data_IF_561942165478
#
_entry.id   IF_561942165478
#
_cell.length_a   1.000
_cell.length_b   1.000
_cell.length_c   1.000
_cell.angle_alpha   90.00
_cell.angle_beta   90.00
_cell.angle_gamma   90.00
#
_symmetry.space_group_name_H-M   'P 1'
#
loop_
_entity.id
_entity.type
_entity.pdbx_description
1 polymer ?
#
# COMPACT_ATOMS: atom_id res chain seq x y z
N UNK A 1 -43.80 17.38 7.08
CA UNK A 1 -44.76 15.91 7.54
C UNK A 1 -45.16 16.74 9.24
N UNK A 2 -46.65 16.27 9.81
CA UNK A 2 -47.16 16.25 10.91
C UNK A 2 -46.68 18.05 11.62
N UNK A 3 -46.69 19.09 10.46
CA UNK A 3 -46.64 20.55 10.66
C UNK A 3 -48.29 20.97 11.36
N UNK A 4 -48.15 22.27 12.44
CA UNK A 4 -49.14 22.51 12.67
C UNK A 4 -49.86 23.70 11.58
N UNK A 5 -48.72 24.10 10.56
CA UNK A 5 -49.51 25.40 10.01
C UNK A 5 -49.16 24.63 8.67
N UNK A 6 -49.50 25.28 7.63
CA UNK A 6 -50.25 24.87 6.29
C UNK A 6 -48.06 25.57 5.28
N UNK A 7 -47.36 25.97 6.28
CA UNK A 7 -46.32 26.99 5.73
C UNK A 7 -45.23 26.05 6.82
N UNK A 8 -45.48 25.39 7.63
CA UNK A 8 -44.37 25.06 8.39
C UNK A 8 -43.63 24.19 7.85
N UNK A 9 -42.07 23.49 7.83
CA UNK A 9 -41.52 22.18 7.37
C UNK A 9 -40.68 21.81 8.42
N UNK A 10 -40.53 20.13 8.35
CA UNK A 10 -39.93 19.30 9.65
C UNK A 10 -38.53 19.45 9.04
N UNK A 11 -38.00 19.87 10.30
CA UNK A 11 -36.17 20.01 10.36
C UNK A 11 -35.61 18.90 9.94
N UNK A 12 -36.00 17.99 10.43
CA UNK A 12 -35.19 16.74 10.53
C UNK A 12 -35.48 15.86 8.76
N UNK A 13 -36.83 16.30 8.57
CA UNK A 13 -37.09 15.69 7.35
C UNK A 13 -36.36 16.35 6.44
N UNK A 14 -35.94 17.85 6.26
CA UNK A 14 -35.10 18.59 5.45
C UNK A 14 -34.09 18.02 5.57
N UNK A 15 -33.20 17.79 6.50
CA UNK A 15 -31.56 16.75 6.58
C UNK A 15 -31.57 15.63 6.10
N UNK A 16 -32.79 14.64 6.16
CA UNK A 16 -32.80 13.58 5.23
C UNK A 16 -33.24 13.08 4.24
N UNK A 17 -34.29 13.55 3.87
CA UNK A 17 -34.75 13.70 2.42
C UNK A 17 -34.31 14.56 0.98
N UNK A 18 -33.17 15.32 1.63
CA UNK A 18 -32.69 16.41 0.77
C UNK A 18 -31.59 15.61 0.00
N UNK A 19 -30.81 16.11 -0.98
CA UNK A 19 -29.42 15.59 -1.69
C UNK A 19 -28.58 15.96 -0.67
N UNK A 20 -27.47 15.17 -0.44
CA UNK A 20 -26.43 15.22 0.66
C UNK A 20 -25.83 16.56 0.63
N UNK A 21 -25.19 17.24 -1.01
CA UNK A 21 -25.18 18.39 -1.22
C UNK A 21 -25.54 19.81 -0.71
N UNK A 22 -27.00 19.70 -1.39
CA UNK A 22 -28.08 20.85 -0.63
C UNK A 22 -27.83 20.61 1.16
N UNK A 23 -28.49 19.36 1.70
CA UNK A 23 -28.05 19.24 2.98
C UNK A 23 -26.82 19.50 3.86
N UNK A 24 -25.67 19.77 2.92
CA UNK A 24 -24.41 20.53 3.03
C UNK A 24 -24.72 21.65 3.81
N UNK A 25 -24.60 22.42 2.48
CA UNK A 25 -24.75 23.59 1.78
C UNK A 25 -25.82 24.66 2.92
N UNK A 26 -26.73 23.46 3.18
CA UNK A 26 -28.23 24.55 3.95
C UNK A 26 -27.03 24.44 5.76
N UNK A 27 -26.69 23.45 6.16
CA UNK A 27 -25.84 23.25 7.44
C UNK A 27 -24.75 24.21 7.01
N UNK A 28 -24.21 24.86 6.37
CA UNK A 28 -22.94 25.36 6.17
C UNK A 28 -23.81 27.00 5.96
N UNK A 29 -24.92 27.49 5.77
CA UNK A 29 -26.12 28.67 5.65
C UNK A 29 -25.51 29.37 6.33
N UNK A 30 -24.62 30.72 6.31
CA UNK A 30 -25.55 31.34 7.83
C UNK A 30 -26.79 32.81 7.61
N UNK A 31 -27.06 32.74 9.17
CA UNK A 31 -28.13 33.22 9.54
C UNK A 31 -29.53 32.43 9.69
N UNK A 32 -29.24 31.13 9.54
CA UNK A 32 -30.09 29.85 10.45
C UNK A 32 -30.73 29.90 11.43
N UNK A 33 -30.28 31.13 12.01
CA UNK A 33 -30.21 31.00 14.01
C UNK A 33 -31.31 29.60 14.42
N UNK A 34 -32.73 29.45 13.92
CA UNK A 34 -33.69 28.90 14.50
C UNK A 34 -34.34 27.77 13.55
N UNK A 35 -33.33 27.82 12.69
CA UNK A 35 -34.24 26.64 11.63
C UNK A 35 -34.03 25.17 12.41
N UNK A 36 -32.92 24.85 12.62
CA UNK A 36 -32.95 23.16 12.94
C UNK A 36 -33.11 23.59 14.62
N UNK A 37 -33.51 22.13 15.04
CA UNK A 37 -33.83 21.98 16.21
C UNK A 37 -32.72 21.34 16.75
N UNK A 38 -32.22 21.52 18.61
CA UNK A 38 -31.44 21.05 18.69
C UNK A 38 -31.00 19.36 18.66
N UNK A 39 -32.46 18.99 19.30
CA UNK A 39 -33.02 17.72 19.31
C UNK A 39 -33.02 16.68 17.99
N UNK A 40 -33.58 17.68 17.14
CA UNK A 40 -33.38 17.05 15.16
C UNK A 40 -31.94 16.78 14.96
N UNK A 41 -30.96 17.36 15.02
CA UNK A 41 -29.56 17.49 14.43
C UNK A 41 -29.16 16.61 15.35
N UNK A 42 -29.41 16.46 16.93
CA UNK A 42 -29.06 15.00 17.42
C UNK A 42 -29.52 13.73 17.43
N UNK A 43 -30.36 13.61 16.68
CA UNK A 43 -31.02 12.74 16.50
C UNK A 43 -31.01 12.00 15.15
N UNK A 44 -30.71 13.78 14.15
CA UNK A 44 -30.01 12.87 12.90
C UNK A 44 -28.63 12.73 13.04
N UNK A 45 -27.72 13.26 14.15
CA UNK A 45 -26.38 12.84 13.81
C UNK A 45 -26.07 11.27 14.12
N UNK A 46 -27.12 10.72 15.44
CA UNK A 46 -26.79 9.41 15.83
C UNK A 46 -27.26 8.38 15.00
N UNK A 47 -28.62 8.68 14.14
CA UNK A 47 -29.10 7.74 12.90
C UNK A 47 -28.40 7.87 11.56
N UNK A 48 -27.68 9.12 11.43
CA UNK A 48 -26.74 8.76 10.32
C UNK A 48 -25.19 8.77 10.74
N UNK A 49 -24.78 8.47 11.45
CA UNK A 49 -23.34 8.30 11.90
C UNK A 49 -23.87 6.63 12.10
N UNK A 50 -24.65 5.65 12.99
CA UNK A 50 -24.71 4.76 12.41
C UNK A 50 -24.58 3.85 11.55
N UNK A 51 -25.57 4.41 10.71
CA UNK A 51 -25.81 4.20 8.72
C UNK A 51 -24.97 4.43 8.40
N UNK A 52 -23.82 5.38 8.64
CA UNK A 52 -22.76 5.64 7.91
C UNK A 52 -21.35 4.11 8.54
N UNK A 53 -21.39 3.90 9.65
CA UNK A 53 -21.17 2.46 9.87
C UNK A 53 -21.41 1.47 9.26
N UNK A 54 -22.46 1.08 9.05
CA UNK A 54 -23.27 -0.03 8.58
C UNK A 54 -22.65 0.15 7.25
N UNK A 55 -22.53 0.99 6.55
CA UNK A 55 -22.50 1.30 4.93
C UNK A 55 -21.11 1.14 4.60
N UNK A 56 -20.19 1.37 5.33
CA UNK A 56 -18.66 1.65 5.07
C UNK A 56 -18.46 0.02 5.18
N UNK A 57 -18.87 -0.87 6.42
CA UNK A 57 -18.60 -2.25 6.00
C UNK A 57 -19.25 -3.04 4.46
N UNK A 58 -20.08 -2.54 3.95
CA UNK A 58 -20.93 -3.30 2.59
C UNK A 58 -19.69 -3.29 1.34
N UNK A 59 -19.97 -4.67 0.88
CA UNK A 59 -19.06 -4.20 -0.55
C UNK A 59 -19.80 -3.67 -1.44
N UNK A 60 -20.52 -2.32 -1.33
CA UNK A 60 -20.28 -1.80 -2.62
C UNK A 60 -19.45 -0.45 -2.67
N UNK A 61 -19.18 -0.16 -4.13
CA UNK A 61 -18.45 1.38 -4.28
C UNK A 61 -18.98 2.54 -3.71
N UNK A 62 -18.49 2.97 -2.60
CA UNK A 62 -18.94 3.69 -1.84
C UNK A 62 -17.65 5.37 -1.32
N UNK A 63 -17.95 6.34 -1.30
CA UNK A 63 -17.02 7.58 -0.87
C UNK A 63 -17.56 7.47 0.69
N UNK A 64 -16.40 7.90 1.54
CA UNK A 64 -16.41 8.14 2.96
C UNK A 64 -16.48 9.48 3.17
N UNK A 65 -16.27 10.94 2.22
CA UNK A 65 -15.82 11.94 2.52
C UNK A 65 -16.90 12.68 2.71
N UNK A 66 -18.11 12.20 1.78
CA UNK A 66 -19.51 13.21 1.66
C UNK A 66 -19.97 12.80 3.29
N UNK A 67 -20.06 11.65 3.45
CA UNK A 67 -21.01 11.01 5.11
C UNK A 67 -20.23 11.55 6.08
N UNK A 68 -18.72 11.69 5.69
CA UNK A 68 -17.93 12.73 7.29
C UNK A 68 -18.23 13.94 7.09
N UNK A 69 -18.27 14.80 6.05
CA UNK A 69 -18.27 16.13 6.16
C UNK A 69 -20.05 16.46 6.95
N UNK A 70 -21.24 15.17 6.23
CA UNK A 70 -22.28 15.58 7.08
C UNK A 70 -22.26 15.51 8.24
N UNK A 71 -21.48 14.33 8.81
CA UNK A 71 -21.61 13.84 10.17
C UNK A 71 -20.88 15.17 11.39
N UNK A 72 -19.78 15.24 10.26
CA UNK A 72 -18.84 17.12 10.87
C UNK A 72 -19.49 17.94 11.28
N UNK A 73 -20.40 18.23 10.21
CA UNK A 73 -21.10 19.54 9.94
C UNK A 73 -22.03 19.59 11.25
N UNK A 74 -22.76 18.41 11.53
CA UNK A 74 -24.54 18.74 12.34
C UNK A 74 -23.65 18.55 13.77
N UNK A 75 -23.04 17.88 13.86
CA UNK A 75 -22.25 18.24 15.71
C UNK A 75 -21.57 19.45 15.70
N UNK A 76 -20.43 19.90 14.46
CA UNK A 76 -20.47 21.38 15.07
C UNK A 76 -21.38 22.14 14.63
N UNK A 77 -22.16 22.18 14.30
CA UNK A 77 -23.65 22.86 14.49
C UNK A 77 -24.24 23.06 15.57
N UNK A 78 -24.61 21.66 16.12
CA UNK A 78 -24.97 21.58 17.29
C UNK A 78 -23.88 22.11 19.10
N UNK A 79 -22.47 22.13 18.68
CA UNK A 79 -21.59 22.89 19.43
C UNK A 79 -21.85 24.53 19.30
N UNK A 80 -21.71 24.50 18.16
CA UNK A 80 -22.45 26.07 17.27
C UNK A 80 -23.75 26.93 18.58
N UNK A 81 -24.67 25.87 18.37
CA UNK A 81 -25.94 26.26 19.00
C UNK A 81 -25.92 26.29 20.23
N UNK A 82 -24.85 25.46 21.18
CA UNK A 82 -24.97 25.19 22.48
C UNK A 82 -24.08 27.01 23.26
N UNK A 83 -22.77 26.83 22.11
CA UNK A 83 -22.43 28.41 22.77
C UNK A 83 -23.13 29.42 22.27
N UNK A 84 -24.02 29.48 21.27
CA UNK A 84 -24.67 30.52 21.50
C UNK A 84 -25.81 30.41 22.42
N UNK A 85 -25.88 29.89 22.68
CA UNK A 85 -27.24 29.56 24.05
C UNK A 85 -26.80 29.51 25.40
N UNK A 86 -25.26 29.69 25.59
CA UNK A 86 -24.22 29.88 26.56
C UNK A 86 -24.27 31.17 26.99
N UNK A 87 -23.60 31.70 25.66
CA UNK A 87 -22.99 33.17 25.90
C UNK A 87 -23.91 34.31 25.82
N UNK A 88 -25.47 33.73 25.14
CA UNK A 88 -26.21 34.55 25.12
C UNK A 88 -25.90 35.86 24.04
N UNK A 89 -25.00 36.09 23.01
CA UNK A 89 -24.34 36.99 21.98
C UNK A 89 -24.73 36.49 20.62
N UNK A 90 -25.77 37.33 19.92
CA UNK A 90 -26.27 37.16 18.53
C UNK A 90 -25.48 37.30 17.66
N UNK A 91 -23.82 37.59 17.37
CA UNK A 91 -23.19 37.77 16.73
C UNK A 91 -22.13 36.17 16.18
N UNK A 92 -22.51 35.44 16.93
CA UNK A 92 -22.20 33.92 16.29
C UNK A 92 -22.41 33.48 15.16
N UNK A 93 -22.09 32.99 14.30
CA UNK A 93 -22.83 32.22 13.02
C UNK A 93 -22.59 30.86 12.77
N UNK A 94 -23.58 29.59 13.74
CA UNK A 94 -23.75 28.46 13.68
C UNK A 94 -23.17 27.38 12.49
N UNK A 95 -23.15 28.18 11.24
CA UNK A 95 -22.69 27.88 10.04
C UNK A 95 -20.80 27.94 10.05
N UNK A 96 -20.38 28.97 10.51
CA UNK A 96 -19.14 28.43 10.93
C UNK A 96 -18.52 27.43 12.05
N UNK A 97 -19.24 27.08 12.99
CA UNK A 97 -19.27 26.16 14.18
C UNK A 97 -19.40 24.82 12.97
N UNK A 98 -20.75 24.74 12.04
CA UNK A 98 -20.44 23.77 11.09
C UNK A 98 -19.19 23.22 10.48
N UNK A 99 -18.78 24.01 9.75
CA UNK A 99 -17.64 24.15 8.97
C UNK A 99 -16.48 23.58 9.17
N UNK A 100 -16.29 24.37 10.63
CA UNK A 100 -15.14 24.14 11.70
C UNK A 100 -15.74 22.03 12.31
N UNK A 101 -16.77 22.21 12.39
CA UNK A 101 -16.76 20.67 12.91
C UNK A 101 -16.66 19.36 11.43
N UNK A 102 -16.71 19.68 10.74
CA UNK A 102 -16.63 19.08 9.29
C UNK A 102 -14.99 19.08 8.95
N UNK A 103 -14.74 19.75 9.27
CA UNK A 103 -13.19 19.58 9.45
C UNK A 103 -12.36 18.88 10.33
N UNK A 104 -12.93 19.09 11.56
CA UNK A 104 -12.53 18.15 12.46
C UNK A 104 -12.86 16.94 12.52
N UNK A 105 -13.98 16.45 11.99
CA UNK A 105 -14.38 15.04 11.88
C UNK A 105 -13.40 14.49 10.94
N UNK A 106 -13.06 14.95 9.79
CA UNK A 106 -12.40 14.27 8.63
C UNK A 106 -11.04 14.06 8.77
N UNK A 107 -10.72 15.64 9.68
CA UNK A 107 -9.04 15.42 10.16
C UNK A 107 -8.59 14.21 11.21
N UNK A 108 -9.19 14.55 11.78
CA UNK A 108 -9.94 13.42 13.10
C UNK A 108 -9.79 11.58 12.73
N UNK A 109 -10.41 11.59 11.16
CA UNK A 109 -11.08 10.58 11.27
C UNK A 109 -10.10 9.65 9.88
N UNK A 110 -9.43 10.49 8.89
CA UNK A 110 -9.05 10.76 7.51
C UNK A 110 -7.78 10.51 7.73
N UNK A 111 -7.24 11.78 8.45
CA UNK A 111 -5.79 11.82 9.02
C UNK A 111 -4.78 13.20 7.59
N UNK A 112 -6.32 13.67 7.12
CA UNK A 112 -5.56 14.08 5.71
C UNK A 112 -5.91 15.61 6.09
N UNK A 113 -4.39 16.31 5.96
CA UNK A 113 -4.58 17.97 6.85
C UNK A 113 -4.59 19.09 6.03
N UNK A 114 -3.76 19.04 4.85
CA UNK A 114 -3.44 20.06 4.07
C UNK A 114 -4.65 20.10 2.47
N UNK A 115 -4.29 18.84 1.98
CA UNK A 115 -5.62 18.82 1.09
C UNK A 115 -7.20 18.63 1.16
N UNK A 116 -7.42 18.40 2.82
CA UNK A 116 -8.80 18.97 3.84
C UNK A 116 -8.79 19.89 3.77
N UNK A 117 -7.82 20.73 4.23
CA UNK A 117 -7.62 22.19 4.07
C UNK A 117 -8.27 22.91 3.00
N UNK A 118 -7.49 22.86 2.19
CA UNK A 118 -7.66 23.32 0.88
C UNK A 118 -9.10 23.12 -0.07
N UNK A 119 -9.78 22.03 0.03
CA UNK A 119 -10.90 21.74 -0.05
C UNK A 119 -12.47 22.18 1.13
N UNK A 120 -11.90 22.40 1.90
CA UNK A 120 -12.88 23.24 2.90
C UNK A 120 -12.98 24.68 2.97
N UNK A 121 -11.43 25.29 2.25
CA UNK A 121 -11.36 26.88 2.00
C UNK A 121 -12.31 27.09 1.00
N UNK A 122 -11.94 26.14 -0.45
CA UNK A 122 -12.86 26.22 -1.79
C UNK A 122 -14.41 26.12 -1.53
N UNK A 123 -14.70 24.93 -0.95
CA UNK A 123 -16.11 25.17 -0.45
C UNK A 123 -16.72 26.25 0.49
N UNK A 124 -15.92 27.04 1.28
CA UNK A 124 -16.28 28.21 2.01
C UNK A 124 -16.18 29.39 1.12
N UNK A 125 -15.49 29.35 0.24
CA UNK A 125 -15.30 30.44 -0.71
C UNK A 125 -14.72 31.56 -0.02
N UNK A 126 -14.10 31.88 1.12
CA UNK A 126 -13.69 32.52 2.11
C UNK A 126 -12.07 32.19 3.01
N UNK A 127 -11.12 32.94 1.91
CA UNK A 127 -9.95 32.33 2.60
C UNK A 127 -9.59 32.91 4.24
N UNK A 128 -10.32 33.81 4.63
CA UNK A 128 -9.93 34.12 5.96
C UNK A 128 -10.25 33.14 7.10
N UNK A 129 -11.03 31.92 6.79
CA UNK A 129 -11.14 31.05 7.19
C UNK A 129 -9.96 29.66 7.51
N UNK A 130 -8.87 30.29 6.53
CA UNK A 130 -8.07 29.01 6.61
C UNK A 130 -7.30 28.78 7.82
N UNK A 131 -6.69 29.92 8.86
CA UNK A 131 -6.00 29.85 9.30
C UNK A 131 -6.89 29.01 10.78
N UNK A 132 -8.20 29.42 11.05
CA UNK A 132 -9.10 28.24 12.25
C UNK A 132 -9.50 26.57 11.54
N UNK A 133 -9.14 26.83 10.44
CA UNK A 133 -9.73 25.16 9.91
C UNK A 133 -8.57 24.39 9.97
N UNK A 134 -7.29 25.01 10.00
CA UNK A 134 -5.69 24.65 9.78
C UNK A 134 -5.14 24.27 11.37
N UNK A 135 -5.92 25.14 12.56
CA UNK A 135 -5.67 25.02 13.64
C UNK A 135 -6.77 23.83 14.30
N UNK A 136 -8.03 23.46 13.78
CA UNK A 136 -9.08 22.67 14.17
C UNK A 136 -8.14 21.27 13.46
N UNK A 137 -7.95 21.50 12.60
CA UNK A 137 -7.31 20.34 11.91
C UNK A 137 -6.56 19.74 12.66
N UNK A 138 -5.12 20.88 13.05
CA UNK A 138 -4.32 19.97 13.56
C UNK A 138 -4.28 19.28 14.75
N UNK A 139 -5.45 20.12 16.05
CA UNK A 139 -5.78 19.56 17.22
C UNK A 139 -6.16 18.16 16.77
N UNK A 140 -7.39 18.22 15.75
CA UNK A 140 -7.94 16.82 15.81
C UNK A 140 -7.02 15.65 15.04
N UNK A 141 -6.57 16.04 13.71
CA UNK A 141 -4.93 15.27 13.86
C UNK A 141 -4.18 14.65 14.98
N UNK A 142 -3.56 15.49 15.80
CA UNK A 142 -2.65 14.96 16.97
C UNK A 142 -3.50 14.49 18.36
N UNK A 143 -4.82 15.02 18.31
CA UNK A 143 -5.85 13.78 18.99
C UNK A 143 -5.91 12.50 18.86
N UNK A 144 -6.25 12.50 17.53
CA UNK A 144 -6.70 10.85 17.10
C UNK A 144 -5.20 10.38 16.95
N UNK A 145 -4.31 10.80 16.37
CA UNK A 145 -2.98 10.35 15.95
C UNK A 145 -2.23 9.58 17.67
N UNK A 146 -2.93 10.15 18.68
CA UNK A 146 -2.85 9.23 19.87
C UNK A 146 -3.74 8.07 20.53
N UNK A 147 -4.57 8.14 19.43
CA UNK A 147 -5.36 7.11 19.76
C UNK A 147 -5.47 5.87 18.62
N UNK A 148 -5.96 6.40 17.67
CA UNK A 148 -5.64 5.23 16.60
C UNK A 148 -5.14 5.54 14.89
N UNK A 149 -4.90 5.06 13.94
CA UNK A 149 -4.33 5.62 12.89
C UNK A 149 -5.36 5.97 12.20
N UNK A 150 -5.43 6.59 10.78
CA UNK A 150 -6.26 6.93 9.87
C UNK A 150 -7.11 5.77 8.73
N UNK A 151 -8.09 6.07 9.00
CA UNK A 151 -9.43 4.60 8.65
C UNK A 151 -8.65 4.16 7.01
N UNK A 152 -7.89 4.88 6.19
CA UNK A 152 -7.68 4.89 5.40
C UNK A 152 -6.22 3.66 5.23
N UNK A 153 -5.40 3.99 6.12
CA UNK A 153 -4.27 3.46 6.50
C UNK A 153 -4.43 1.77 7.16
N UNK A 154 -5.43 1.99 8.40
CA UNK A 154 -6.18 0.45 9.01
C UNK A 154 -6.72 -0.08 7.56
N UNK A 155 -7.55 -0.14 6.65
CA UNK A 155 -8.12 -0.86 5.45
C UNK A 155 -7.41 -1.21 4.90
N UNK A 156 -5.73 -0.35 4.69
CA UNK A 156 -4.82 -0.56 3.78
C UNK A 156 -4.11 -1.95 4.24
N UNK A 157 -3.79 -1.94 6.05
CA UNK A 157 -3.20 -2.55 6.63
C UNK A 157 -4.25 -4.33 6.01
N UNK A 158 -5.34 -3.85 6.83
CA UNK A 158 -6.27 -5.42 6.93
C UNK A 158 -6.42 -5.88 5.46
N UNK A 159 -6.17 -5.52 4.40
CA UNK A 159 -6.14 -6.02 3.04
C UNK A 159 -5.04 -6.42 2.69
N UNK A 160 -4.01 -6.45 3.63
CA UNK A 160 -2.40 -6.84 3.77
C UNK A 160 -1.64 -6.22 2.65
N UNK A 161 -2.09 -4.85 2.62
CA UNK A 161 -1.53 -4.15 0.99
C UNK A 161 0.00 -3.64 1.34
N UNK A 162 1.02 -4.29 0.71
CA UNK A 162 2.71 -3.63 1.22
C UNK A 162 2.57 -2.23 1.29
N UNK A 163 2.33 -1.37 2.31
CA UNK A 163 2.46 0.01 1.95
C UNK A 163 3.51 0.35 2.89
N UNK A 164 4.58 1.03 2.22
CA UNK A 164 5.55 2.12 2.97
C UNK A 164 5.44 3.28 3.42
N UNK A 165 4.99 3.92 4.70
CA UNK A 165 4.77 4.36 5.42
C UNK A 165 5.53 5.60 5.31
N UNK A 166 5.22 7.46 5.75
CA UNK A 166 6.11 8.43 5.28
C UNK A 166 7.22 8.39 6.10
N UNK A 167 7.20 7.89 7.26
CA UNK A 167 8.25 8.03 8.19
C UNK A 167 8.97 6.33 8.04
N UNK A 168 10.44 6.36 8.12
CA UNK A 168 11.19 5.14 8.83
C UNK A 168 10.69 4.90 9.83
N UNK A 169 10.53 3.70 10.66
CA UNK A 169 10.34 3.18 11.91
C UNK A 169 12.04 3.46 12.21
N UNK A 170 11.57 4.11 14.00
CA UNK A 170 12.62 4.24 14.62
C UNK A 170 13.74 3.21 14.92
N UNK A 171 13.33 1.79 14.92
CA UNK A 171 14.39 0.69 14.80
C UNK A 171 15.38 0.39 13.41
N UNK A 172 14.89 1.32 12.16
CA UNK A 172 15.50 1.36 11.10
C UNK A 172 17.13 2.36 11.68
N UNK A 173 16.97 2.66 12.22
CA UNK A 173 18.39 3.48 12.71
C UNK A 173 19.22 2.99 13.28
N UNK A 174 19.21 1.61 13.99
CA UNK A 174 20.31 0.69 14.53
C UNK A 174 20.44 -0.56 13.84
N UNK A 175 19.32 -0.62 12.19
CA UNK A 175 19.90 -1.67 11.84
C UNK A 175 20.74 -1.40 10.59
N UNK A 176 21.24 -2.18 9.79
CA UNK A 176 22.33 -1.76 8.93
C UNK A 176 21.92 -2.52 7.42
N UNK A 177 22.23 -1.80 6.46
CA UNK A 177 21.56 -2.19 4.92
C UNK A 177 21.75 -3.37 4.68
N UNK A 178 23.07 -4.56 5.31
CA UNK A 178 23.45 -5.94 5.68
C UNK A 178 22.69 -6.55 5.87
N UNK A 179 22.13 -5.96 7.07
CA UNK A 179 21.38 -7.00 8.16
C UNK A 179 19.86 -7.13 7.52
N UNK A 180 18.99 -5.88 6.92
CA UNK A 180 17.65 -6.02 6.00
C UNK A 180 18.12 -6.75 4.47
N UNK A 181 19.32 -6.86 4.34
CA UNK A 181 18.90 -8.05 3.18
C UNK A 181 18.46 -9.35 3.46
N UNK A 182 19.33 -9.96 4.77
CA UNK A 182 19.63 -10.95 5.27
C UNK A 182 20.38 -12.31 4.82
N UNK A 183 20.77 -13.17 4.71
CA UNK A 183 21.44 -13.81 4.88
C UNK A 183 21.14 -14.77 3.45
N UNK A 184 20.57 -13.63 2.51
CA UNK A 184 19.49 -14.97 1.09
C UNK A 184 20.54 -14.80 0.21
N UNK A 185 20.77 -15.74 -0.61
CA UNK A 185 21.99 -15.66 -1.79
C UNK A 185 21.24 -14.84 -3.22
N UNK A 186 22.29 -14.01 -3.43
CA UNK A 186 21.46 -13.01 -4.44
C UNK A 186 21.58 -13.98 -5.82
N UNK A 187 19.99 -14.05 -6.50
CA UNK A 187 20.32 -14.93 -7.66
C UNK A 187 20.68 -14.18 -8.77
N UNK A 188 21.98 -14.28 -9.52
CA UNK A 188 22.86 -13.57 -10.58
C UNK A 188 23.02 -13.97 -11.64
N UNK A 189 22.52 -13.28 -12.86
CA UNK A 189 23.19 -14.10 -14.12
C UNK A 189 24.49 -13.13 -14.44
N UNK A 190 25.53 -14.13 -15.22
CA UNK A 190 26.48 -13.45 -15.85
C UNK A 190 25.92 -12.67 -17.24
N UNK A 191 27.30 -11.62 -17.50
CA UNK A 191 27.04 -11.12 -18.82
C UNK A 191 26.31 -11.80 -20.05
N UNK A 192 26.85 -12.96 -20.00
CA UNK A 192 26.39 -14.24 -21.06
C UNK A 192 26.00 -15.40 -20.50
N UNK A 193 24.88 -15.53 -20.94
CA UNK A 193 24.02 -16.51 -19.87
C UNK A 193 24.09 -17.71 -21.01
N UNK A 194 23.33 -19.02 -20.66
CA UNK A 194 22.81 -19.85 -21.43
C UNK A 194 21.50 -19.96 -21.39
N UNK A 195 20.66 -20.26 -22.81
CA UNK A 195 19.05 -20.00 -22.63
C UNK A 195 18.48 -21.36 -21.86
N UNK A 196 18.76 -22.29 -21.50
CA UNK A 196 18.43 -23.28 -20.63
C UNK A 196 18.35 -22.79 -18.96
N UNK A 197 19.71 -22.38 -18.84
CA UNK A 197 19.88 -21.50 -17.76
C UNK A 197 18.99 -20.73 -16.82
N UNK A 198 19.13 -19.62 -17.64
CA UNK A 198 17.94 -18.70 -17.99
C UNK A 198 16.36 -19.04 -17.63
N UNK A 199 15.92 -20.21 -18.37
CA UNK A 199 14.98 -20.47 -18.15
C UNK A 199 14.48 -21.26 -16.86
N UNK A 200 15.62 -22.42 -16.59
CA UNK A 200 15.64 -22.91 -15.56
C UNK A 200 15.52 -21.86 -13.64
N UNK A 201 16.67 -20.56 -14.13
CA UNK A 201 16.15 -19.78 -13.05
C UNK A 201 14.92 -18.92 -12.90
N UNK A 202 14.28 -18.38 -14.44
CA UNK A 202 12.86 -18.17 -14.42
C UNK A 202 12.30 -19.38 -13.96
N UNK A 203 12.12 -20.31 -13.72
CA UNK A 203 11.37 -21.51 -13.53
C UNK A 203 11.04 -21.91 -12.01
N UNK A 204 12.59 -21.51 -11.35
CA UNK A 204 12.62 -21.99 -10.04
C UNK A 204 11.89 -20.74 -8.90
N UNK A 205 12.00 -19.27 -9.56
CA UNK A 205 12.30 -18.59 -8.81
C UNK A 205 11.58 -17.30 -9.40
N UNK A 206 9.92 -17.00 -8.31
CA UNK A 206 9.87 -15.75 -8.69
C UNK A 206 9.84 -14.02 -8.53
N UNK A 207 11.28 -14.10 -8.36
CA UNK A 207 12.15 -12.87 -8.46
C UNK A 207 11.71 -12.11 -9.99
N UNK A 208 11.54 -10.69 -9.89
CA UNK A 208 11.25 -9.85 -11.14
C UNK A 208 12.94 -9.01 -11.77
N UNK A 209 13.34 -9.30 -10.79
CA UNK A 209 14.88 -8.75 -10.97
C UNK A 209 15.76 -9.22 -10.54
N UNK A 210 17.03 -9.21 -11.51
CA UNK A 210 18.11 -9.91 -11.28
C UNK A 210 19.67 -8.98 -11.79
N UNK A 211 20.63 -8.94 -11.11
CA UNK A 211 21.49 -8.23 -11.15
C UNK A 211 22.45 -9.36 -12.28
N UNK A 212 23.24 -8.88 -13.44
CA UNK A 212 24.08 -8.71 -14.02
C UNK A 212 25.43 -8.63 -13.79
N UNK A 213 26.06 -9.58 -13.58
CA UNK A 213 27.77 -9.69 -12.97
C UNK A 213 28.93 -10.60 -14.65
N UNK A 214 29.51 -9.26 -14.27
CA UNK A 214 30.85 -9.45 -15.35
C UNK A 214 31.84 -9.79 -14.88
N UNK A 215 33.14 -10.24 -15.39
CA UNK A 215 34.65 -10.53 -14.72
C UNK A 215 35.42 -9.29 -15.00
N UNK A 216 35.81 -8.63 -14.34
CA UNK A 216 37.09 -8.43 -15.10
C UNK A 216 38.01 -8.59 -15.34
N UNK A 217 39.02 -7.88 -15.82
CA UNK A 217 40.57 -8.86 -16.45
C UNK A 217 41.22 -9.05 -15.25
N UNK A 218 41.00 -8.76 -14.05
CA UNK A 218 41.53 -9.25 -12.64
C UNK A 218 40.77 -10.40 -11.94
N UNK A 219 39.60 -11.07 -13.08
CA UNK A 219 38.97 -11.89 -12.34
C UNK A 219 37.83 -11.51 -10.98
N UNK A 220 37.88 -10.67 -10.75
CA UNK A 220 36.62 -10.08 -9.35
C UNK A 220 35.70 -10.35 -10.65
N UNK A 221 34.52 -10.21 -9.90
CA UNK A 221 33.25 -10.23 -10.50
C UNK A 221 32.86 -8.56 -10.03
N UNK A 222 32.03 -7.90 -11.36
CA UNK A 222 31.48 -6.75 -11.23
C UNK A 222 30.14 -6.82 -11.31
N UNK A 223 29.54 -6.25 -11.17
CA UNK A 223 28.14 -5.76 -11.29
C UNK A 223 28.08 -4.65 -12.54
N UNK A 224 27.46 -5.13 -13.36
CA UNK A 224 27.48 -4.21 -14.65
C UNK A 224 25.92 -3.42 -14.66
N UNK A 225 24.98 -4.11 -13.84
CA UNK A 225 23.37 -3.75 -14.32
C UNK A 225 22.51 -4.79 -13.40
N UNK A 226 21.10 -4.09 -13.49
CA UNK A 226 19.77 -4.84 -13.68
C UNK A 226 19.02 -5.43 -14.60
N UNK A 227 18.80 -6.63 -14.98
CA UNK A 227 17.93 -7.35 -15.88
C UNK A 227 16.51 -7.66 -15.16
N UNK A 228 15.56 -7.10 -15.82
CA UNK A 228 14.27 -7.23 -15.25
C UNK A 228 13.43 -8.78 -15.74
N UNK A 229 12.63 -9.53 -14.88
CA UNK A 229 12.32 -9.99 -15.72
C UNK A 229 11.09 -10.57 -16.73
N UNK A 230 10.55 -9.17 -17.21
CA UNK A 230 9.76 -9.12 -18.19
C UNK A 230 10.36 -8.87 -19.29
N UNK A 231 12.25 -8.35 -19.28
CA UNK A 231 12.53 -7.90 -20.72
C UNK A 231 13.35 -9.34 -20.55
N UNK A 232 13.51 -10.29 -19.90
CA UNK A 232 14.29 -12.05 -20.08
C UNK A 232 12.86 -12.08 -21.03
N UNK A 233 11.98 -11.98 -20.40
CA UNK A 233 10.61 -13.38 -20.78
C UNK A 233 10.64 -12.47 -23.01
N UNK A 234 10.70 -11.58 -23.05
CA UNK A 234 10.46 -10.74 -24.12
C UNK A 234 11.86 -11.20 -24.82
N UNK A 235 12.74 -11.29 -24.63
CA UNK A 235 13.81 -11.75 -25.44
C UNK A 235 13.82 -13.23 -25.77
N UNK A 236 13.28 -13.88 -24.75
CA UNK A 236 12.90 -15.48 -25.03
C UNK A 236 12.07 -15.80 -25.49
N UNK A 237 10.91 -14.51 -25.76
CA UNK A 237 9.77 -14.79 -26.92
C UNK A 237 10.24 -14.46 -28.25
N UNK A 238 11.51 -13.39 -28.25
CA UNK A 238 11.51 -12.80 -29.54
C UNK A 238 12.75 -13.70 -30.43
N UNK A 239 13.46 -14.75 -29.67
CA UNK A 239 14.79 -15.52 -30.15
C UNK A 239 15.46 -14.44 -31.21
N UNK A 240 15.33 -13.54 -31.26
CA UNK A 240 16.23 -12.61 -31.99
C UNK A 240 17.93 -12.53 -31.76
N UNK A 241 17.82 -12.44 -30.31
CA UNK A 241 19.40 -11.92 -30.03
C UNK A 241 20.09 -13.62 -28.89
N UNK A 242 19.83 -14.81 -30.01
CA UNK A 242 20.05 -15.72 -29.34
C UNK A 242 21.74 -15.91 -30.75
N UNK A 243 22.51 -16.55 -29.70
CA UNK A 243 23.74 -16.55 -30.32
C UNK A 243 24.52 -18.15 -29.69
N UNK A 244 25.24 -18.58 -31.09
CA UNK A 244 25.88 -20.14 -31.03
C UNK A 244 27.40 -19.93 -29.91
N UNK A 245 27.87 -18.65 -29.80
CA UNK A 245 29.04 -18.49 -29.10
C UNK A 245 28.83 -18.01 -27.80
N UNK A 246 29.58 -18.83 -26.53
CA UNK A 246 29.37 -18.32 -25.21
C UNK A 246 30.30 -17.08 -25.31
N UNK A 247 30.95 -16.28 -26.06
CA UNK A 247 31.82 -14.72 -25.65
C UNK A 247 30.73 -13.55 -26.41
N UNK A 248 31.42 -12.44 -25.26
CA UNK A 248 30.79 -11.33 -25.64
C UNK A 248 30.75 -10.95 -26.65
N UNK A 249 29.82 -10.29 -27.47
CA UNK A 249 29.31 -9.43 -28.89
C UNK A 249 30.09 -8.37 -28.75
N UNK A 250 31.32 -8.23 -29.29
CA UNK A 250 32.12 -7.14 -29.16
C UNK A 250 31.19 -6.03 -30.29
N UNK A 251 31.15 -4.75 -29.78
CA UNK A 251 30.79 -3.61 -30.39
C UNK A 251 31.64 -3.19 -31.81
N UNK A 252 32.77 -3.69 -31.93
CA UNK A 252 33.75 -3.23 -32.90
C UNK A 252 33.91 -3.56 -34.11
N UNK A 253 32.94 -4.52 -34.13
CA UNK A 253 32.58 -5.00 -35.66
C UNK A 253 30.86 -4.97 -36.20
N UNK A 254 30.75 -4.16 -36.43
CA UNK A 254 29.64 -3.68 -36.87
C UNK A 254 28.01 -4.01 -36.18
N UNK A 255 27.62 -2.69 -35.58
CA UNK A 255 26.56 -2.49 -33.86
C UNK A 255 25.65 -3.23 -34.80
N UNK A 256 25.18 -4.37 -33.63
CA UNK A 256 23.96 -4.76 -33.93
C UNK A 256 23.41 -3.60 -33.05
N UNK A 257 23.03 -2.90 -33.54
CA UNK A 257 21.53 -2.22 -33.08
C UNK A 257 20.21 -3.15 -32.81
N UNK A 258 19.64 -2.53 -31.21
CA UNK A 258 19.33 -3.44 -30.41
C UNK A 258 17.62 -3.59 -31.68
N UNK A 259 17.38 -4.86 -32.03
CA UNK A 259 16.92 -4.99 -32.75
C UNK A 259 15.06 -4.77 -32.26
N UNK A 260 15.20 -4.92 -30.97
CA UNK A 260 13.84 -4.70 -30.63
C UNK A 260 13.43 -3.11 -30.19
N UNK A 261 12.08 -2.65 -30.72
CA UNK A 261 12.02 -1.17 -30.66
C UNK A 261 11.74 -1.47 -29.11
N UNK A 262 11.81 0.17 -28.49
CA UNK A 262 11.24 0.68 -26.87
C UNK A 262 10.41 0.07 -26.17
N UNK A 263 8.88 -0.03 -27.27
CA UNK A 263 7.34 -0.40 -26.83
C UNK A 263 7.56 -1.81 -26.83
N UNK A 264 8.60 -2.60 -27.35
CA UNK A 264 7.72 -4.16 -27.14
C UNK A 264 8.35 -4.87 -25.27
N UNK A 265 9.00 -3.85 -24.85
CA UNK A 265 9.74 -4.30 -23.10
C UNK A 265 8.45 -3.43 -22.58
N UNK A 266 7.84 -2.62 -23.01
CA UNK A 266 6.54 -1.86 -22.61
C UNK A 266 5.66 -3.08 -21.95
N UNK A 267 5.24 -3.01 -20.89
CA UNK A 267 4.27 -3.72 -20.21
C UNK A 267 2.85 -2.90 -20.47
N UNK A 268 2.11 -3.75 -21.14
CA UNK A 268 1.06 -3.69 -21.56
C UNK A 268 -0.20 -3.58 -20.78
N UNK A 269 -1.03 -1.79 -20.70
CA UNK A 269 -1.65 -1.57 -19.89
C UNK A 269 -2.64 -2.42 -19.14
N UNK A 270 -3.02 -3.64 -20.30
CA UNK A 270 -3.95 -4.22 -19.77
C UNK A 270 -3.98 -5.77 -19.94
N UNK A 271 -2.85 -6.40 -20.66
CA UNK A 271 -2.79 -8.09 -20.74
C UNK A 271 -1.76 -8.38 -19.38
N UNK A 272 -2.53 -9.89 -18.88
CA UNK A 272 -1.05 -10.42 -18.24
C UNK A 272 -0.47 -10.73 -19.19
N UNK A 273 0.98 -10.18 -18.33
CA UNK A 273 2.04 -10.40 -19.51
C UNK A 273 2.83 -11.75 -19.86
N UNK A 274 3.41 -11.65 -20.23
CA UNK A 274 3.91 -12.96 -21.21
C UNK A 274 4.61 -14.03 -19.73
N UNK A 275 4.21 -15.36 -19.93
CA UNK A 275 4.39 -16.10 -19.21
C UNK A 275 5.23 -16.84 -19.56
N UNK A 276 6.50 -17.19 -18.97
CA UNK A 276 7.05 -18.75 -18.97
C UNK A 276 6.80 -19.71 -19.74
N UNK A 277 5.43 -20.04 -19.06
CA UNK A 277 4.86 -21.67 -19.59
C UNK A 277 4.44 -21.23 -21.22
N UNK A 278 3.88 -19.83 -21.71
CA UNK A 278 3.69 -19.76 -23.34
C UNK A 278 4.40 -19.46 -24.38
N UNK A 279 5.96 -19.93 -23.45
CA UNK A 279 7.08 -19.65 -24.50
C UNK A 279 7.93 -21.10 -25.01
N UNK A 280 7.33 -21.67 -26.16
CA UNK A 280 7.80 -23.01 -26.93
C UNK A 280 9.24 -22.68 -27.02
N UNK A 281 10.25 -23.26 -26.43
CA UNK A 281 11.22 -23.00 -27.16
C UNK A 281 11.79 -24.72 -27.68
N UNK A 282 12.92 -24.65 -28.39
CA UNK A 282 12.94 -25.90 -28.99
C UNK A 282 14.38 -26.51 -28.22
N UNK A 283 14.56 -27.67 -28.45
CA UNK A 283 16.22 -28.07 -27.95
C UNK A 283 17.58 -27.44 -28.58
N UNK A 284 17.53 -26.85 -29.45
CA UNK A 284 18.68 -26.57 -30.15
C UNK A 284 18.79 -24.27 -29.42
N UNK A 285 17.37 -24.64 -29.73
CA UNK A 285 17.01 -23.21 -28.60
C UNK A 285 17.69 -23.08 -27.02
N UNK A 286 17.44 -23.95 -26.64
CA UNK A 286 18.31 -24.00 -24.76
C UNK A 286 19.85 -24.09 -24.62
N UNK A 287 20.51 -24.73 -25.95
CA UNK A 287 21.49 -24.60 -26.28
C UNK A 287 22.62 -23.48 -26.29
N UNK A 288 21.60 -22.71 -27.03
CA UNK A 288 22.65 -21.18 -27.44
C UNK A 288 22.55 -20.25 -26.26
N UNK A 289 22.98 -19.12 -26.31
CA UNK A 289 23.36 -18.02 -25.37
C UNK A 289 23.16 -17.10 -25.36
N UNK A 290 22.52 -16.14 -25.05
CA UNK A 290 22.60 -14.51 -24.90
C UNK A 290 23.35 -13.57 -24.04
N UNK A 291 23.26 -12.51 -24.66
CA UNK A 291 24.40 -11.37 -24.37
C UNK A 291 22.78 -10.50 -23.65
N UNK A 292 23.35 -10.67 -22.25
CA UNK A 292 22.51 -9.34 -21.50
C UNK A 292 23.05 -7.81 -21.72
N UNK A 293 24.37 -8.00 -22.19
CA UNK A 293 24.35 -6.06 -21.88
C UNK A 293 23.86 -4.74 -22.38
N UNK A 294 23.39 -5.77 -23.57
CA UNK A 294 22.27 -4.34 -23.85
C UNK A 294 20.89 -4.13 -23.60
N UNK A 295 20.48 -4.83 -22.89
CA UNK A 295 19.25 -5.14 -22.17
C UNK A 295 19.19 -4.93 -20.65
N UNK A 296 20.14 -4.78 -20.14
CA UNK A 296 20.35 -4.24 -18.66
C UNK A 296 20.44 -2.84 -18.37
N UNK A 297 19.71 -2.26 -17.25
CA UNK A 297 19.81 -0.85 -16.84
C UNK A 297 21.34 -1.35 -16.68
N UNK A 298 22.11 -0.30 -17.02
CA UNK A 298 23.92 0.20 -16.28
C UNK A 298 24.04 0.87 -15.12
N UNK A 299 22.83 1.43 -15.03
CA UNK A 299 22.95 2.58 -13.73
C UNK A 299 21.58 1.98 -12.54
N UNK A 300 22.03 0.40 -11.62
CA UNK A 300 20.80 0.28 -10.97
C UNK A 300 21.56 1.44 -9.59
N UNK A 301 20.81 1.54 -8.84
CA UNK A 301 21.12 2.36 -7.53
C UNK A 301 21.06 1.23 -6.28
N UNK A 302 22.81 1.80 -5.99
CA UNK A 302 23.60 1.11 -4.91
C UNK A 302 23.85 1.64 -3.63
N UNK A 303 23.89 1.11 -2.92
CA UNK A 303 23.66 1.73 -1.38
C UNK A 303 25.28 0.55 -1.09
N UNK A 304 26.17 1.30 0.30
CA UNK A 304 26.83 0.32 0.91
C UNK A 304 26.05 -0.52 2.08
N UNK A 305 27.30 -1.30 2.07
CA UNK A 305 26.77 -2.14 3.44
C UNK A 305 26.22 -1.60 4.53
N UNK A 306 27.36 -0.52 4.97
CA UNK A 306 27.50 -0.42 6.28
C UNK A 306 26.50 0.86 5.84
N UNK A 307 25.52 1.39 5.45
CA UNK A 307 24.43 1.85 5.28
C UNK A 307 23.33 2.31 5.93
N UNK A 308 22.75 3.09 7.02
CA UNK A 308 22.18 2.93 8.28
C UNK A 308 20.67 2.66 7.19
N UNK A 309 19.55 1.74 7.71
CA UNK A 309 18.57 1.14 7.03
C UNK A 309 17.88 2.72 6.73
N UNK A 310 17.25 3.38 7.75
CA UNK A 310 16.57 5.00 7.56
C UNK A 310 16.90 5.25 6.72
N UNK A 311 18.53 5.55 6.19
CA UNK A 311 18.63 6.41 5.03
C UNK A 311 18.50 5.40 3.97
N UNK A 312 18.78 4.05 3.53
CA UNK A 312 18.06 3.15 2.66
C UNK A 312 16.55 3.44 2.35
N UNK A 313 15.37 3.43 3.65
CA UNK A 313 14.54 3.31 3.28
C UNK A 313 13.93 5.22 2.95
N UNK A 314 14.85 6.15 3.26
CA UNK A 314 14.49 7.17 2.73
C UNK A 314 14.62 7.28 1.28
N UNK A 315 15.79 6.90 0.51
CA UNK A 315 16.38 6.89 -0.98
C UNK A 315 15.53 6.18 -1.56
N UNK A 316 14.97 4.67 -1.37
CA UNK A 316 14.07 3.76 -1.65
C UNK A 316 12.67 4.30 -1.72
N UNK A 317 12.02 5.20 -0.95
CA UNK A 317 10.92 5.42 -1.02
C UNK A 317 10.85 7.07 -1.82
N UNK A 318 11.83 7.91 -1.82
CA UNK A 318 11.73 8.92 -2.66
C UNK A 318 11.58 8.95 -4.24
N UNK A 319 12.68 7.81 -3.97
CA UNK A 319 13.07 7.48 -5.66
C UNK A 319 11.93 6.42 -6.32
N UNK A 320 10.82 6.05 -5.85
CA UNK A 320 10.32 5.01 -5.87
C UNK A 320 10.78 3.54 -6.77
N UNK A 321 11.85 3.37 -5.74
CA UNK A 321 12.68 1.81 -6.15
C UNK A 321 11.88 1.13 -5.97
N UNK A 322 12.51 -0.03 -6.84
CA UNK A 322 11.91 -1.69 -6.52
C UNK A 322 13.23 -2.46 -6.12
N UNK A 323 14.20 -2.13 -6.83
CA UNK A 323 15.22 -3.16 -6.46
C UNK A 323 15.92 -2.22 -6.41
N UNK A 324 16.94 -2.64 -5.22
CA UNK A 324 18.13 -1.32 -4.33
C UNK A 324 19.36 -2.46 -3.89
N UNK A 325 20.65 -2.52 -4.63
CA UNK A 325 21.57 -3.15 -4.68
C UNK A 325 22.35 -2.66 -3.31
N UNK A 326 22.80 -3.93 -2.26
CA UNK A 326 23.45 -3.60 -1.36
C UNK A 326 25.25 -4.33 -1.85
N UNK A 327 26.26 -3.33 -2.01
CA UNK A 327 27.52 -3.67 -1.80
C UNK A 327 28.64 -3.03 -0.75
N UNK A 328 29.63 -4.40 -0.66
CA UNK A 328 30.29 -4.13 0.28
C UNK A 328 31.50 -3.18 -0.23
N UNK A 329 31.89 -3.43 -1.65
CA UNK A 329 32.69 -2.64 -2.47
C UNK A 329 31.90 -2.87 -3.63
N UNK A 330 32.76 -1.74 -4.28
CA UNK A 330 31.48 -1.84 -5.70
C UNK A 330 32.02 -2.76 -6.99
N UNK A 331 32.67 -3.64 -6.49
CA UNK A 331 32.72 -5.38 -7.28
C UNK A 331 31.82 -5.93 -7.43
N UNK A 332 31.09 -6.48 -5.79
CA UNK A 332 30.52 -7.73 -5.66
C UNK A 332 29.19 -7.07 -4.60
N UNK A 333 28.18 -7.83 -5.24
CA UNK A 333 26.74 -8.13 -4.77
C UNK A 333 26.61 -8.81 -3.87
N UNK A 334 26.62 -7.99 -2.33
CA UNK A 334 25.88 -8.52 -0.79
C UNK A 334 24.48 -9.01 -1.06
N UNK A 335 23.46 -7.89 -1.26
CA UNK A 335 22.53 -8.36 -1.24
C UNK A 335 21.35 -7.60 -2.37
N UNK A 336 19.94 -7.58 -2.38
CA UNK A 336 19.27 -6.77 -2.98
C UNK A 336 18.07 -6.65 -1.65
N UNK A 337 18.01 -4.87 -1.74
CA UNK A 337 16.38 -4.65 -0.90
C UNK A 337 15.20 -4.41 -1.91
N UNK A 338 14.02 -5.03 -1.57
CA UNK A 338 12.86 -4.79 -2.00
C UNK A 338 12.20 -4.12 -0.89
N UNK A 339 10.80 -3.73 -1.70
CA UNK A 339 9.72 -3.31 -0.67
C UNK A 339 9.85 -4.33 0.78
N UNK A 340 9.44 -5.30 0.11
CA UNK A 340 9.13 -6.28 1.44
C UNK A 340 10.23 -6.31 2.46
N UNK A 341 11.46 -6.50 2.73
CA UNK A 341 12.73 -6.83 2.86
C UNK A 341 12.73 -5.24 4.03
N UNK A 342 12.03 -3.42 3.69
CA UNK A 342 11.73 -2.63 4.52
C UNK A 342 10.28 -2.68 5.04
N UNK A 343 9.42 -3.50 4.75
CA UNK A 343 8.55 -3.94 5.79
C UNK A 343 8.96 -4.50 6.70
N UNK A 344 9.37 -4.24 7.77
CA UNK A 344 9.79 -4.86 9.37
C UNK A 344 8.82 -4.71 10.09
N UNK A 345 8.13 -6.11 9.88
CA UNK A 345 6.83 -6.23 10.86
C UNK A 345 7.13 -6.15 12.39
N UNK A 346 6.40 -5.45 13.02
CA UNK A 346 6.99 -5.24 14.82
C UNK A 346 6.38 -6.55 15.07
N UNK A 347 7.28 -7.27 15.82
CA UNK A 347 6.67 -8.99 16.05
C UNK A 347 5.83 -8.43 17.62
N UNK A 348 6.13 -7.36 17.95
CA UNK A 348 4.69 -7.10 19.18
C UNK A 348 3.31 -7.05 18.55
N UNK A 349 3.23 -7.00 17.00
CA UNK A 349 2.11 -6.95 16.38
C UNK A 349 1.26 -8.15 16.17
N UNK A 350 2.15 -9.06 16.01
CA UNK A 350 1.83 -10.62 16.04
C UNK A 350 0.76 -11.21 16.90
N UNK A 351 1.57 -11.02 18.20
CA UNK A 351 0.66 -11.35 19.31
C UNK A 351 -0.87 -10.44 19.44
N UNK A 352 -0.80 -9.45 19.14
CA UNK A 352 -1.85 -8.24 19.40
C UNK A 352 -3.21 -9.16 17.95
N UNK A 353 -2.56 -9.23 16.83
CA UNK A 353 -3.23 -9.83 15.91
C UNK A 353 -3.55 -11.43 15.81
N UNK A 354 -3.02 -12.20 16.70
CA UNK A 354 -3.13 -13.68 17.06
C UNK A 354 -4.15 -13.67 18.04
N UNK A 355 -4.28 -13.01 19.22
CA UNK A 355 -4.96 -12.63 19.99
C UNK A 355 -6.69 -11.57 19.34
N UNK A 356 -6.92 -11.10 18.61
CA UNK A 356 -7.98 -10.72 17.81
C UNK A 356 -8.69 -11.32 16.72
N UNK A 357 -7.42 -12.18 16.35
CA UNK A 357 -7.99 -13.80 15.25
C UNK A 357 -8.62 -14.88 15.85
N UNK A 358 -8.05 -14.74 17.09
CA UNK A 358 -8.25 -16.32 17.61
C UNK A 358 -9.96 -15.95 18.34
N UNK A 359 -10.99 -14.37 18.22
CA UNK A 359 -11.96 -13.89 18.46
C UNK A 359 -12.68 -14.40 17.31
N UNK A 360 -12.35 -14.35 16.44
CA UNK A 360 -13.67 -15.10 14.99
C UNK A 360 -12.96 -15.66 14.15
N UNK A 361 -11.81 -16.97 14.21
CA UNK A 361 -11.77 -18.05 14.17
C UNK A 361 -12.02 -19.26 15.00
N UNK A 362 -12.89 -20.00 14.57
CA UNK A 362 -13.05 -21.37 14.75
C UNK A 362 -12.78 -22.08 13.28
N UNK A 363 -12.03 -22.58 13.01
CA UNK A 363 -11.23 -23.55 12.23
C UNK A 363 -10.95 -23.26 10.94
N UNK A 364 -9.84 -23.24 10.94
CA UNK A 364 -8.69 -24.41 9.72
C UNK A 364 -7.24 -24.37 9.96
N UNK A 365 -6.85 -25.18 10.65
CA UNK A 365 -5.40 -25.67 11.29
C UNK A 365 -4.69 -25.73 10.04
N UNK A 366 -3.44 -25.13 9.75
CA UNK A 366 -2.70 -25.33 8.79
C UNK A 366 -1.49 -25.56 9.48
N UNK A 367 -0.96 -27.23 10.17
CA UNK A 367 0.29 -27.10 10.42
C UNK A 367 1.69 -26.87 9.40
N UNK A 368 2.69 -25.88 10.35
CA UNK A 368 3.77 -25.93 9.50
C UNK A 368 4.61 -26.70 10.54
N UNK A 369 5.67 -27.91 9.74
CA UNK A 369 6.45 -28.69 10.21
C UNK A 369 7.49 -28.03 11.22
N UNK A 370 7.96 -28.52 12.30
CA UNK A 370 8.88 -28.19 13.64
C UNK A 370 9.55 -29.80 13.19
N UNK A 371 10.79 -29.94 12.20
CA UNK A 371 11.54 -30.90 12.34
C UNK A 371 12.04 -31.30 13.70
N UNK A 372 11.84 -32.07 14.34
CA UNK A 372 12.54 -32.68 15.26
C UNK A 372 12.48 -34.05 15.37
N UNK A 373 13.81 -34.74 15.25
CA UNK A 373 13.93 -36.53 15.25
C UNK A 373 14.24 -36.83 17.05
N UNK A 374 13.25 -37.05 17.42
CA UNK A 374 13.85 -38.20 18.45
C UNK A 374 12.47 -39.32 18.81
N UNK A 375 12.81 -40.61 18.71
CA UNK A 375 12.62 -42.02 18.94
C UNK A 375 11.48 -42.28 20.14
N UNK A 376 10.48 -42.85 19.35
CA UNK A 376 9.55 -43.98 20.12
C UNK A 376 8.49 -44.61 19.38
N UNK A 377 8.47 -45.84 18.99
CA UNK A 377 7.59 -46.80 18.92
C UNK A 377 7.55 -47.69 20.29
N UNK A 378 6.01 -47.74 20.74
CA UNK A 378 5.86 -49.25 20.76
C UNK A 378 3.99 -49.33 20.73
N UNK A 379 3.24 -50.14 19.62
CA UNK A 379 2.57 -51.10 19.88
C UNK A 379 0.95 -51.04 20.31
N UNK A 380 0.37 -52.17 19.80
CA UNK A 380 -0.85 -52.85 20.24
C UNK A 380 -2.74 -52.04 20.79
N UNK A 381 -2.75 -51.90 19.89
CA UNK A 381 -4.23 -51.87 19.96
C UNK A 381 -4.67 -52.62 18.67
N UNK A 382 -5.39 -53.89 18.94
CA UNK A 382 -6.62 -53.80 19.67
C UNK A 382 -7.56 -54.99 19.49
N UNK A 383 -7.90 -56.26 19.73
CA UNK A 383 -9.45 -56.98 18.87
C UNK A 383 -10.50 -56.41 19.46
N UNK A 384 -11.59 -56.91 19.04
CA UNK A 384 -12.76 -56.49 19.28
C UNK A 384 -13.27 -55.27 18.10
N UNK A 385 -14.40 -55.31 17.10
CA UNK A 385 -15.21 -56.33 17.02
C UNK A 385 -16.39 -56.27 16.32
N UNK A 386 -16.39 -57.11 15.13
CA UNK A 386 -17.60 -56.99 14.34
C UNK A 386 -17.78 -58.85 13.94
N UNK A 387 -18.69 -59.55 14.65
CA UNK A 387 -19.56 -60.41 13.88
C UNK A 387 -20.98 -60.77 13.54
N UNK A 388 -21.16 -60.86 12.93
CA UNK A 388 -23.18 -61.34 12.41
C UNK A 388 -24.20 -60.35 12.07
N UNK A 389 -24.65 -60.99 10.83
CA UNK A 389 -24.78 -62.27 9.90
C UNK A 389 -25.25 -61.85 8.24
N UNK A 390 -25.61 -62.31 7.28
CA UNK A 390 -25.68 -63.54 7.17
C UNK A 390 -24.65 -63.71 5.96
#
# INVERSE_FOLDING_TARGET
FFCSKDNEYNDLATIFFNTQDDAIRNLFSAKTINEYSSQSLLTFLVMFYALAVVTFGTAVPAGQFVPGIMIGSTYGRLVGMFVVKYYRKLNIEEGTYALLGAASFLGGSMRITVSLCVIMVEISNNLKFLPLIMLVLLISKAVGDAFNEGIYEEQAQLRGIPLLESRPKYEMRNMTAKEACGSGRVVSFPRVVKVSDVVSILRSNKHNGFPVIDHTRSGEPLVIGLVLRSHLLVILQSKVDFQHSPLPSDSRGGGRSIRHDSGEFAKPVSSKGICIDDINLSSDDLEMYIDLAPFLNPSPYIVPEDMSLTKVYNLFRQLGLRHLFVVPRPSRVLGLITRKDLLIEDKENVNTLELQSTSVRIGHQYKRLTRNTDVERPLLNGLLQNQIPD
#
